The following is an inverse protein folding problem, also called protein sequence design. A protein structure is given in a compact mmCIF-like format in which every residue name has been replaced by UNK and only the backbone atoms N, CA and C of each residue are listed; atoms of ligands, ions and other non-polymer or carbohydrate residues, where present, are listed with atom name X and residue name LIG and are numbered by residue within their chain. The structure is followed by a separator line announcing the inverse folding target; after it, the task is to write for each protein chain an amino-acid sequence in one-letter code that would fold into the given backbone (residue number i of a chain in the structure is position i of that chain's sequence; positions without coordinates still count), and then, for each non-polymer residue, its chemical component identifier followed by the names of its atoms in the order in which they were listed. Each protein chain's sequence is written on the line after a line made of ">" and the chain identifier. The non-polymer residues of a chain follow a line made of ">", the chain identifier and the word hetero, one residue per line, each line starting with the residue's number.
data_IF_109551621978
#
_entry.id   IF_109551621978
#
_cell.length_a   1.000
_cell.length_b   1.000
_cell.length_c   1.000
_cell.angle_alpha   90.00
_cell.angle_beta   90.00
_cell.angle_gamma   90.00
#
_symmetry.space_group_name_H-M   'P 1'
#
loop_
_entity.id
_entity.type
_entity.pdbx_description
1 polymer ?
#
# COMPACT_ATOMS: atom_id res chain seq x y z
N UNK A 1 -13.74 -9.07 -3.11
CA UNK A 1 -12.37 -9.01 -3.04
C UNK A 1 -12.45 -7.88 -2.70
N UNK A 2 -12.44 -6.72 -3.67
CA UNK A 2 -11.87 -5.62 -3.13
C UNK A 2 -12.38 -4.94 -1.97
N UNK A 3 -13.55 -4.90 -0.91
CA UNK A 3 -14.05 -4.63 0.05
C UNK A 3 -12.65 -4.81 0.61
N UNK A 4 -13.03 -6.71 1.36
CA UNK A 4 -12.36 -7.50 1.97
C UNK A 4 -10.62 -6.62 2.05
N UNK A 5 -10.00 -6.15 1.06
CA UNK A 5 -8.80 -6.01 0.93
C UNK A 5 -8.50 -4.53 1.80
N UNK A 6 -9.58 -3.78 0.97
CA UNK A 6 -9.77 -1.84 1.59
C UNK A 6 -10.00 -2.39 3.19
N UNK A 7 -11.41 -3.01 3.84
CA UNK A 7 -11.01 -3.81 5.01
C UNK A 7 -9.69 -3.79 5.90
N UNK A 8 -8.55 -4.80 5.30
CA UNK A 8 -7.50 -5.24 5.99
C UNK A 8 -6.89 -3.95 5.85
N UNK A 9 -6.55 -3.14 4.81
CA UNK A 9 -5.85 -2.15 4.96
C UNK A 9 -6.15 -1.07 5.91
N UNK A 10 -7.60 -0.90 5.69
CA UNK A 10 -8.19 -0.08 6.81
C UNK A 10 -7.73 -0.41 8.40
N UNK A 11 -8.01 -1.18 9.04
CA UNK A 11 -7.24 -2.16 10.16
C UNK A 11 -6.01 -2.13 10.04
N UNK A 12 -4.81 -2.59 9.24
CA UNK A 12 -3.24 -2.72 9.60
C UNK A 12 -3.40 -0.70 9.65
N UNK A 13 -4.04 -0.14 9.07
CA UNK A 13 -3.71 1.42 9.11
C UNK A 13 -4.17 1.83 10.51
N UNK A 14 -5.21 1.61 10.82
CA UNK A 14 -5.26 1.66 12.24
C UNK A 14 -4.54 1.10 13.93
N UNK A 15 -4.24 -0.23 13.43
CA UNK A 15 -3.54 -0.87 14.18
C UNK A 15 -1.72 0.14 13.83
N UNK A 16 -1.58 0.53 12.81
CA UNK A 16 0.10 1.29 12.76
C UNK A 16 0.13 2.75 13.33
N UNK A 17 -1.60 3.36 13.27
CA UNK A 17 -1.73 4.97 13.82
C UNK A 17 -2.34 4.72 15.18
N UNK A 18 -2.26 3.83 16.29
CA UNK A 18 -2.41 3.30 17.62
C UNK A 18 -0.77 2.81 17.89
N UNK A 19 0.22 2.49 17.47
CA UNK A 19 1.73 2.44 18.09
C UNK A 19 2.29 3.78 17.62
N UNK A 20 2.87 3.76 19.62
CA UNK A 20 3.70 4.88 19.42
C UNK A 20 5.01 5.20 18.53
N UNK A 21 5.57 6.06 18.04
CA UNK A 21 6.51 6.62 17.65
C UNK A 21 7.44 5.72 17.60
N UNK A 22 8.14 5.30 18.56
CA UNK A 22 9.17 4.27 18.62
C UNK A 22 9.45 3.36 18.13
N UNK A 23 7.79 2.51 18.85
CA UNK A 23 7.34 1.05 18.04
C UNK A 23 7.71 1.15 16.52
N UNK A 24 6.80 2.51 16.04
CA UNK A 24 6.83 2.20 14.31
C UNK A 24 8.33 2.25 13.91
N UNK A 25 9.52 3.30 14.20
CA UNK A 25 10.51 2.99 14.27
C UNK A 25 11.57 2.04 14.26
N UNK A 26 11.12 1.01 15.56
CA UNK A 26 11.65 -0.79 15.63
C UNK A 26 11.33 -1.34 14.68
N UNK A 27 9.40 -1.41 14.25
CA UNK A 27 8.92 -2.08 13.24
C UNK A 27 9.51 -1.53 11.95
N UNK A 28 10.02 -0.64 11.21
CA UNK A 28 10.72 0.33 10.32
C UNK A 28 11.81 -0.53 10.63
N UNK A 29 13.36 -0.44 11.39
CA UNK A 29 14.21 -1.22 10.90
C UNK A 29 14.51 -2.71 11.08
N UNK A 30 13.36 -3.01 12.21
CA UNK A 30 13.34 -5.31 11.82
C UNK A 30 12.67 -5.01 10.39
N UNK A 31 12.00 -4.64 9.74
CA UNK A 31 11.48 -5.04 8.52
C UNK A 31 12.96 -4.75 7.56
N UNK A 32 13.40 -3.83 7.54
CA UNK A 32 14.68 -3.25 6.90
C UNK A 32 16.05 -4.37 7.30
N UNK A 33 16.08 -4.65 8.13
CA UNK A 33 16.93 -5.76 8.15
C UNK A 33 16.24 -7.47 7.83
N UNK A 34 15.88 -7.98 8.12
CA UNK A 34 14.74 -9.30 7.99
C UNK A 34 15.45 -9.52 6.35
N UNK A 35 14.75 -8.10 5.67
CA UNK A 35 14.96 -8.55 4.22
C UNK A 35 14.77 -7.02 3.71
N UNK A 36 15.97 -6.46 3.28
CA UNK A 36 16.51 -4.92 2.52
C UNK A 36 15.34 -5.12 1.41
N UNK A 37 15.65 -6.22 0.54
CA UNK A 37 14.89 -6.23 -0.77
C UNK A 37 13.73 -6.10 -0.85
N UNK A 38 12.65 -6.57 0.29
CA UNK A 38 11.41 -6.74 0.53
C UNK A 38 11.02 -5.76 1.17
N UNK A 39 11.81 -4.59 1.74
CA UNK A 39 11.77 -3.13 2.05
C UNK A 39 11.59 -2.52 1.30
N UNK A 40 12.54 -2.78 -0.20
CA UNK A 40 12.61 -1.79 -1.47
C UNK A 40 11.83 -1.94 -1.75
N UNK A 41 11.13 -3.14 -2.24
CA UNK A 41 9.78 -4.06 -2.77
C UNK A 41 8.60 -3.44 -2.65
N UNK A 42 8.50 -3.28 -0.83
CA UNK A 42 7.41 -2.47 -0.57
C UNK A 42 7.42 -0.67 -0.84
N UNK A 43 8.39 -0.24 -1.19
CA UNK A 43 8.47 1.28 -0.88
C UNK A 43 8.29 1.74 -2.58
N UNK A 44 8.72 0.49 -3.05
CA UNK A 44 8.58 0.77 -4.80
C UNK A 44 7.14 0.70 -4.62
N UNK A 45 6.14 -0.23 -4.39
CA UNK A 45 4.91 -0.41 -4.55
C UNK A 45 4.32 0.81 -3.82
N UNK A 46 4.65 1.37 -3.12
CA UNK A 46 4.17 2.87 -2.09
C UNK A 46 4.15 3.81 -3.30
N UNK A 47 5.72 4.08 -3.66
CA UNK A 47 5.71 4.96 -4.79
C UNK A 47 4.70 5.06 -5.99
N UNK A 48 4.76 3.45 -6.72
CA UNK A 48 3.67 3.70 -7.62
C UNK A 48 2.41 3.88 -7.57
N UNK A 49 1.46 3.35 -6.13
CA UNK A 49 0.83 3.83 -5.86
C UNK A 49 -0.06 5.20 -5.53
N UNK A 50 0.89 6.19 -5.13
CA UNK A 50 1.26 7.65 -5.22
C UNK A 50 1.10 7.99 -6.05
N UNK A 51 2.01 7.46 -7.09
CA UNK A 51 1.98 8.39 -8.77
C UNK A 51 0.31 7.68 -9.03
N UNK A 52 -0.14 6.55 -9.02
CA UNK A 52 -1.21 6.02 -9.36
C UNK A 52 -2.69 6.89 -9.20
N UNK A 53 -2.88 7.20 -7.76
CA UNK A 53 -4.11 8.04 -7.35
C UNK A 53 -3.52 9.32 -7.63
N UNK A 54 -2.19 10.01 -7.70
CA UNK A 54 -2.33 11.37 -8.32
C UNK A 54 -2.74 11.56 -9.66
N UNK A 55 -2.71 10.22 -10.32
CA UNK A 55 -3.22 10.07 -12.17
C UNK A 55 -5.00 9.59 -12.21
N UNK A 56 -5.48 9.15 -10.92
CA UNK A 56 -6.29 9.22 -10.70
C UNK A 56 -7.27 9.88 -10.58
N UNK A 57 -6.64 10.93 -9.80
CA UNK A 57 -7.31 12.47 -9.19
C UNK A 57 -7.08 13.05 -10.44
N UNK A 58 -6.30 13.56 -11.49
CA UNK A 58 -6.13 14.10 -12.82
C UNK A 58 -7.01 13.14 -13.75
N UNK A 59 -7.54 12.20 -13.92
CA UNK A 59 -8.55 11.90 -14.85
C UNK A 59 -9.82 12.07 -14.64
N UNK A 60 -10.32 11.80 -13.32
CA UNK A 60 -11.45 12.52 -12.53
C UNK A 60 -11.65 13.63 -13.10
N UNK A 61 -10.48 14.47 -12.54
CA UNK A 61 -10.83 16.06 -12.81
C UNK A 61 -11.48 15.98 -14.83
N UNK A 62 -10.69 14.99 -15.60
CA UNK A 62 -10.66 15.27 -16.82
C UNK A 62 -12.50 14.51 -17.95
N UNK A 63 -13.15 14.36 -16.58
CA UNK A 63 -14.01 12.93 -17.01
C UNK A 63 -13.71 12.08 -17.94
N UNK A 64 -12.89 11.65 -18.07
CA UNK A 64 -11.89 10.52 -18.33
C UNK A 64 -12.10 8.68 -17.98
N UNK A 65 -13.16 8.45 -18.44
CA UNK A 65 -14.04 7.43 -17.38
C UNK A 65 -13.60 6.33 -17.82
N UNK A 66 -12.89 5.57 -18.86
CA UNK A 66 -12.72 4.82 -19.49
C UNK A 66 -11.10 4.64 -18.77
N UNK A 67 -10.14 5.73 -19.24
CA UNK A 67 -9.04 5.57 -18.74
C UNK A 67 -8.83 5.21 -16.73
N UNK A 68 -10.18 5.87 -16.46
CA UNK A 68 -10.15 5.87 -14.86
C UNK A 68 -10.19 4.43 -14.75
N UNK A 69 -11.13 3.98 -15.07
CA UNK A 69 -11.48 2.20 -14.44
C UNK A 69 -10.41 1.22 -14.55
N UNK A 70 -9.15 1.96 -15.49
CA UNK A 70 -8.32 1.32 -16.00
C UNK A 70 -6.93 1.83 -14.70
N UNK A 71 -6.87 2.61 -14.13
CA UNK A 71 -6.26 2.92 -13.46
C UNK A 71 -6.85 2.42 -12.29
N UNK A 72 -8.18 2.19 -11.54
CA UNK A 72 -8.84 2.02 -10.39
C UNK A 72 -8.35 0.42 -10.25
N UNK A 73 -8.63 -0.29 -11.32
CA UNK A 73 -8.14 -1.47 -11.01
C UNK A 73 -6.40 -1.78 -11.21
N UNK A 74 -5.26 -0.83 -11.82
CA UNK A 74 -4.08 -1.07 -11.43
C UNK A 74 -4.07 -0.62 -10.02
N UNK A 75 -4.74 0.33 -9.02
CA UNK A 75 -4.47 0.80 -8.08
C UNK A 75 -4.77 -0.44 -6.99
N UNK A 76 -5.89 -1.36 -7.41
CA UNK A 76 -6.33 -2.19 -6.48
C UNK A 76 -5.37 -3.38 -6.97
N UNK A 77 -4.88 -4.22 -7.96
CA UNK A 77 -3.78 -4.65 -8.11
C UNK A 77 -2.93 -4.75 -7.53
N UNK A 78 -2.41 -3.30 -7.16
CA UNK A 78 -1.14 -2.83 -6.53
C UNK A 78 -1.17 -2.93 -4.61
N UNK A 79 -2.55 -2.37 -4.12
CA UNK A 79 -3.24 -2.44 -2.75
C UNK A 79 -3.00 -4.11 -2.82
N UNK A 80 -3.55 -4.76 -3.46
CA UNK A 80 -2.96 -6.40 -2.93
C UNK A 80 -1.95 -6.71 -2.48
N UNK A 81 -0.90 -6.44 -3.54
CA UNK A 81 0.72 -6.96 -4.03
C UNK A 81 1.23 -6.32 -2.82
N UNK A 82 1.02 -4.82 -2.53
CA UNK A 82 1.43 -4.29 -0.80
C UNK A 82 1.22 -5.22 0.08
N UNK A 83 -0.34 -5.63 0.56
CA UNK A 83 -0.85 -6.59 1.23
C UNK A 83 0.02 -7.53 1.63
N UNK A 84 0.00 -8.29 0.31
CA UNK A 84 1.10 -9.33 0.47
C UNK A 84 2.30 -10.11 0.64
N UNK A 85 2.81 -8.33 0.38
CA UNK A 85 4.28 -8.35 0.83
C UNK A 85 4.46 -7.96 2.01
N UNK A 86 3.44 -7.50 2.96
CA UNK A 86 2.94 -6.86 4.33
C UNK A 86 3.74 -8.23 5.38
N UNK A 87 2.37 -8.83 4.78
CA UNK A 87 1.84 -9.86 5.27
C UNK A 87 3.24 -10.99 5.39
N UNK A 88 3.87 -11.24 4.17
CA UNK A 88 5.33 -12.28 4.36
C UNK A 88 6.08 -11.04 5.30
N UNK A 89 6.31 -10.26 5.93
CA UNK A 89 7.29 -9.58 6.94
C UNK A 89 6.52 -9.89 8.18
N UNK A 90 5.62 -9.64 8.19
CA UNK A 90 4.60 -10.15 9.16
C UNK A 90 4.63 -11.22 10.16
N UNK A 91 4.69 -12.07 9.24
CA UNK A 91 4.37 -13.68 9.62
C UNK A 91 5.87 -13.87 10.34
N UNK A 92 5.72 -14.21 11.58
CA UNK A 92 7.18 -14.97 12.21
C UNK A 92 7.52 -15.88 12.11
#
# INVERSE_FOLDING_TARGET
>A
MHKEIEERLAELKEKYKQLPPEKKAELERHIKRKNFLNYKKIELIKSELLRLEARRAQLELCDKEKELGLIEKKISCKKEKLLRCLDKQMIK
#
